data_IF_391659918034
#
_entry.id   IF_391659918034
#
_cell.length_a   1.000
_cell.length_b   1.000
_cell.length_c   1.000
_cell.angle_alpha   90.00
_cell.angle_beta   90.00
_cell.angle_gamma   90.00
#
_symmetry.space_group_name_H-M   'P 1'
#
loop_
_entity.id
_entity.type
_entity.pdbx_description
1 polymer ?
#
# COMPACT_ATOMS: atom_id res chain seq x y z
N UNK A 1 -20.88 -5.89 3.50
CA UNK A 1 -20.26 -6.80 2.74
C UNK A 1 -18.45 -7.71 3.15
N UNK A 2 -18.76 -9.04 2.37
CA UNK A 2 -17.91 -9.36 2.62
C UNK A 2 -16.58 -9.18 1.38
N UNK A 3 -15.82 -9.41 1.54
CA UNK A 3 -14.44 -8.82 0.09
C UNK A 3 -13.64 -10.31 0.56
N UNK A 4 -13.57 -10.78 -0.35
CA UNK A 4 -12.49 -11.99 -1.01
C UNK A 4 -11.56 -11.28 -1.44
N UNK A 5 -10.24 -11.01 -1.12
CA UNK A 5 -8.96 -9.98 -1.17
C UNK A 5 -7.86 -10.94 -2.28
N UNK A 6 -7.93 -12.63 -2.65
CA UNK A 6 -7.61 -13.72 -3.28
C UNK A 6 -8.09 -13.51 -4.45
N UNK A 7 -7.36 -14.05 -5.59
CA UNK A 7 -7.55 -14.68 -7.32
C UNK A 7 -8.12 -15.94 -7.04
N UNK A 8 -9.36 -16.22 -7.65
CA UNK A 8 -10.18 -17.12 -7.19
C UNK A 8 -9.08 -18.68 -8.74
N UNK A 9 -7.98 -19.09 -8.17
CA UNK A 9 -7.39 -19.77 -9.04
C UNK A 9 -7.31 -21.07 -8.57
N UNK A 10 -7.63 -22.27 -9.58
CA UNK A 10 -7.30 -23.55 -8.75
C UNK A 10 -5.23 -23.73 -9.13
N UNK A 11 -5.27 -24.19 -7.81
CA UNK A 11 -4.33 -24.85 -7.70
C UNK A 11 -3.46 -25.53 -8.88
N UNK A 12 -2.76 -25.33 -9.47
CA UNK A 12 -1.61 -25.83 -10.41
C UNK A 12 -0.71 -26.53 -9.54
N UNK A 13 -0.26 -27.77 -10.08
CA UNK A 13 0.85 -28.60 -9.27
C UNK A 13 2.25 -27.50 -8.97
N UNK A 14 2.87 -27.69 -8.18
CA UNK A 14 3.91 -26.95 -7.98
C UNK A 14 4.68 -27.08 -8.73
N UNK A 15 5.09 -25.88 -9.62
CA UNK A 15 6.61 -25.44 -10.16
C UNK A 15 6.86 -24.49 -8.50
N UNK A 16 7.84 -24.80 -7.83
CA UNK A 16 7.99 -24.13 -6.79
C UNK A 16 8.55 -22.40 -7.20
N UNK A 17 7.85 -21.94 -6.64
CA UNK A 17 7.46 -20.39 -6.81
C UNK A 17 8.85 -19.94 -6.04
N UNK A 18 9.59 -19.31 -6.74
CA UNK A 18 10.14 -18.60 -6.42
C UNK A 18 10.79 -16.60 -6.94
N UNK A 19 9.93 -16.30 -5.46
CA UNK A 19 10.24 -14.96 -5.20
C UNK A 19 10.86 -13.98 -6.14
N UNK A 20 12.48 -14.78 -5.98
CA UNK A 20 13.71 -14.10 -6.71
C UNK A 20 13.78 -14.22 -8.23
N UNK A 21 12.60 -14.69 -8.90
CA UNK A 21 12.31 -14.81 -10.52
C UNK A 21 11.66 -13.41 -10.44
N UNK A 22 10.87 -12.94 -9.74
CA UNK A 22 9.88 -11.83 -10.01
C UNK A 22 9.94 -10.78 -9.04
N UNK A 23 11.27 -10.15 -8.37
CA UNK A 23 11.88 -9.24 -7.66
C UNK A 23 13.42 -9.03 -7.28
N UNK A 24 13.87 -7.87 -7.63
CA UNK A 24 15.17 -7.70 -7.72
C UNK A 24 15.40 -6.59 -7.13
N UNK A 25 16.68 -6.21 -6.15
CA UNK A 25 17.51 -5.26 -5.68
C UNK A 25 17.89 -4.54 -6.58
N UNK A 26 17.83 -2.82 -6.66
CA UNK A 26 18.50 -1.79 -7.24
C UNK A 26 18.32 -0.84 -6.30
N UNK A 27 19.43 -0.04 -6.77
CA UNK A 27 20.00 0.83 -6.12
C UNK A 27 19.83 2.37 -7.02
N UNK A 28 19.20 3.50 -6.60
CA UNK A 28 19.16 4.46 -7.42
C UNK A 28 19.73 5.62 -6.42
N UNK A 29 20.43 6.43 -7.48
CA UNK A 29 21.21 7.59 -7.10
C UNK A 29 19.85 8.89 -6.91
N UNK A 30 20.22 9.35 -5.22
CA UNK A 30 19.26 10.48 -5.45
C UNK A 30 20.08 11.66 -5.03
N UNK A 31 20.04 12.34 -5.90
CA UNK A 31 20.70 13.72 -5.92
C UNK A 31 20.20 14.88 -4.98
N UNK A 32 20.77 15.58 -4.06
CA UNK A 32 20.49 16.70 -3.30
C UNK A 32 21.55 17.57 -3.68
N UNK A 33 21.22 19.13 -3.39
CA UNK A 33 22.29 20.00 -3.19
C UNK A 33 23.57 19.58 -2.47
N UNK A 34 24.34 19.36 -2.79
CA UNK A 34 25.81 18.92 -2.21
C UNK A 34 25.93 17.23 -1.79
N UNK A 35 24.69 16.43 -2.41
CA UNK A 35 24.95 14.73 -1.53
C UNK A 35 24.12 14.32 -2.40
N UNK A 36 24.97 12.87 -2.78
CA UNK A 36 24.57 11.89 -3.21
C UNK A 36 23.70 10.77 -2.11
N UNK A 37 23.04 10.76 -2.23
CA UNK A 37 22.06 9.44 -1.45
C UNK A 37 21.68 8.03 -2.56
N UNK A 38 22.36 6.82 -2.13
CA UNK A 38 22.28 5.65 -2.91
C UNK A 38 20.77 5.33 -1.95
N UNK A 39 20.00 4.78 -2.76
CA UNK A 39 18.41 4.02 -1.92
C UNK A 39 18.44 2.69 -2.49
N UNK A 40 18.18 1.60 -1.85
CA UNK A 40 17.64 0.68 -2.26
C UNK A 40 16.00 0.78 -2.65
N UNK A 41 15.72 0.23 -3.98
CA UNK A 41 14.45 0.04 -4.30
C UNK A 41 13.93 -1.49 -4.90
N UNK A 42 13.30 -1.74 -4.19
CA UNK A 42 13.02 -3.05 -4.89
C UNK A 42 11.92 -3.22 -6.47
N UNK A 43 12.37 -3.88 -7.33
CA UNK A 43 11.61 -3.80 -8.53
C UNK A 43 11.10 -4.85 -8.94
N UNK A 44 10.08 -5.02 -9.04
CA UNK A 44 9.05 -6.33 -10.42
C UNK A 44 10.12 -6.33 -11.85
N UNK A 45 10.45 -7.48 -11.71
CA UNK A 45 10.82 -8.17 -12.99
C UNK A 45 9.86 -8.35 -14.23
N UNK A 46 9.96 -8.06 -15.59
CA UNK A 46 8.75 -8.42 -16.34
C UNK A 46 8.98 -9.99 -16.75
N UNK A 47 8.34 -11.15 -15.91
CA UNK A 47 8.21 -12.39 -16.76
C UNK A 47 7.21 -12.28 -17.64
N UNK A 48 7.24 -13.56 -18.34
CA UNK A 48 5.96 -13.80 -19.41
C UNK A 48 5.14 -15.24 -19.35
N UNK A 49 5.47 -15.53 -18.01
CA UNK A 49 4.80 -16.85 -17.40
C UNK A 49 3.57 -16.51 -16.68
N UNK A 50 2.58 -16.92 -16.23
CA UNK A 50 1.31 -16.85 -16.03
C UNK A 50 1.47 -15.94 -15.03
N UNK A 51 2.39 -16.17 -13.47
CA UNK A 51 2.78 -15.06 -12.70
C UNK A 51 2.82 -14.00 -12.52
N UNK A 52 3.92 -13.76 -13.72
CA UNK A 52 4.27 -12.68 -14.08
C UNK A 52 3.10 -11.42 -15.17
N UNK A 53 2.25 -12.66 -16.07
CA UNK A 53 1.19 -12.35 -16.06
C UNK A 53 0.01 -11.05 -15.30
N UNK A 54 0.20 -12.06 -13.88
CA UNK A 54 -0.73 -11.19 -12.98
C UNK A 54 0.06 -10.26 -12.04
N UNK A 55 1.32 -10.23 -11.94
CA UNK A 55 2.10 -9.60 -11.29
C UNK A 55 2.26 -7.94 -12.40
N UNK A 56 2.21 -8.02 -13.61
CA UNK A 56 2.67 -7.21 -14.54
C UNK A 56 0.89 -6.59 -15.15
N UNK A 57 0.25 -7.11 -14.50
CA UNK A 57 -1.54 -6.43 -14.75
C UNK A 57 -1.75 -5.35 -13.40
N UNK A 58 -0.92 -6.13 -12.46
CA UNK A 58 -1.11 -5.64 -10.99
C UNK A 58 -0.27 -5.23 -10.38
N UNK A 59 0.54 -4.15 -11.13
CA UNK A 59 2.40 -3.82 -10.56
C UNK A 59 2.15 -3.25 -9.15
N UNK A 60 1.33 -2.78 -8.97
CA UNK A 60 1.67 -1.34 -7.41
C UNK A 60 1.05 -2.39 -6.36
N UNK A 61 0.07 -3.54 -6.67
CA UNK A 61 -0.20 -4.32 -5.39
C UNK A 61 0.85 -4.69 -4.86
N UNK A 62 1.84 -5.80 -6.01
CA UNK A 62 2.69 -6.54 -5.50
C UNK A 62 4.04 -5.91 -5.20
N UNK A 63 4.63 -4.26 -5.91
CA UNK A 63 5.21 -3.30 -5.11
C UNK A 63 5.35 -3.20 -3.74
N UNK A 64 3.91 -3.38 -3.27
CA UNK A 64 2.99 -2.64 -2.07
C UNK A 64 3.50 -3.84 -1.04
N UNK A 65 3.18 -5.15 -1.45
CA UNK A 65 3.57 -6.33 -0.64
C UNK A 65 5.18 -6.59 -0.49
N UNK A 66 5.80 -6.19 -1.69
CA UNK A 66 7.34 -6.27 -1.16
C UNK A 66 7.58 -5.42 -0.27
N UNK A 67 7.37 -4.21 -0.42
CA UNK A 67 8.01 -2.63 0.24
C UNK A 67 7.42 -3.20 1.84
N UNK A 68 6.28 -3.45 2.26
CA UNK A 68 5.83 -3.57 3.54
C UNK A 68 6.25 -4.80 3.67
N UNK A 69 6.60 -5.87 3.23
CA UNK A 69 6.87 -7.37 4.17
C UNK A 69 8.42 -7.43 4.08
N UNK A 70 9.37 -6.55 3.44
CA UNK A 70 10.60 -6.62 3.50
C UNK A 70 11.61 -5.35 4.31
N UNK A 71 11.77 -6.06 5.40
CA UNK A 71 12.23 -5.00 6.10
C UNK A 71 13.62 -4.53 5.41
N UNK A 72 12.79 -3.10 4.89
CA UNK A 72 14.35 -2.36 4.16
C UNK A 72 15.80 -1.62 5.02
N UNK A 73 15.19 -1.97 6.27
CA UNK A 73 16.20 -1.14 7.03
C UNK A 73 17.26 -2.35 7.36
N UNK A 74 17.15 -3.29 7.19
CA UNK A 74 18.38 -4.46 7.25
C UNK A 74 19.29 -4.29 5.55
N UNK A 75 18.71 -3.98 5.02
CA UNK A 75 19.71 -2.98 3.54
C UNK A 75 20.15 -2.25 3.89
N UNK A 76 20.05 -0.65 4.82
CA UNK A 76 20.62 0.11 5.02
C UNK A 76 21.67 0.07 5.55
N UNK A 77 21.94 -1.10 6.82
CA UNK A 77 22.93 -1.31 7.49
C UNK A 77 24.07 -2.09 6.92
N UNK A 78 23.85 -2.88 5.40
CA UNK A 78 25.11 -2.89 4.56
C UNK A 78 25.49 -2.11 3.68
N UNK A 79 24.39 -1.70 3.13
CA UNK A 79 24.27 -0.43 1.75
C UNK A 79 25.56 -0.12 1.13
N UNK A 80 26.65 0.66 1.88
CA UNK A 80 28.27 0.26 1.64
C UNK A 80 28.65 -1.19 0.53
N UNK A 81 28.15 -2.24 0.60
CA UNK A 81 28.59 -3.36 0.18
C UNK A 81 27.14 -3.49 -0.48
N UNK A 82 26.83 -3.19 -1.94
CA UNK A 82 25.91 -3.59 -2.62
C UNK A 82 26.05 -5.00 -3.03
N UNK A 83 26.85 -5.97 -3.00
CA UNK A 83 26.62 -7.32 -3.32
C UNK A 83 25.97 -7.90 -2.09
N UNK A 84 26.38 -7.59 -0.59
CA UNK A 84 25.83 -7.94 0.95
C UNK A 84 24.04 -7.48 0.55
N UNK A 85 24.62 -6.55 0.33
CA UNK A 85 22.55 -6.30 0.27
C UNK A 85 21.68 -7.02 -0.53
N UNK A 86 22.48 -6.89 -1.81
CA UNK A 86 21.59 -8.19 -2.83
C UNK A 86 21.32 -9.54 -2.09
N UNK A 87 22.71 -10.34 -1.32
CA UNK A 87 22.24 -11.13 -0.87
C UNK A 87 21.48 -11.50 0.43
N UNK A 88 21.59 -10.44 1.13
CA UNK A 88 20.21 -10.25 2.42
C UNK A 88 18.80 -10.28 1.45
N UNK A 89 18.87 -9.39 0.93
CA UNK A 89 17.53 -9.29 -0.24
C UNK A 89 16.97 -10.84 -0.64
N UNK A 90 17.52 -11.41 -1.59
CA UNK A 90 17.41 -12.78 -1.68
C UNK A 90 17.48 -13.94 -0.50
N UNK A 91 17.83 -13.54 0.55
CA UNK A 91 17.18 -14.12 1.74
C UNK A 91 16.18 -14.15 2.06
N UNK A 92 15.44 -12.67 2.51
CA UNK A 92 14.18 -12.50 1.99
C UNK A 92 13.14 -13.16 1.41
N UNK A 93 13.55 -12.60 0.02
CA UNK A 93 12.65 -13.60 -1.20
C UNK A 93 12.81 -14.90 -1.27
N UNK A 94 13.79 -15.62 -0.35
CA UNK A 94 13.73 -17.07 -0.17
C UNK A 94 12.81 -17.83 0.95
N UNK A 95 13.13 -16.66 2.09
CA UNK A 95 11.99 -17.29 2.76
C UNK A 95 10.88 -17.89 2.98
N UNK A 96 10.56 -18.84 3.19
CA UNK A 96 9.55 -19.93 2.89
C UNK A 96 8.01 -19.25 3.44
N UNK A 97 8.26 -18.54 4.85
CA UNK A 97 6.83 -17.64 5.15
C UNK A 97 7.06 -16.53 4.27
N UNK A 98 7.67 -15.74 3.87
CA UNK A 98 6.98 -15.04 2.92
C UNK A 98 7.29 -15.39 1.45
N UNK A 99 7.13 -16.36 1.13
CA UNK A 99 7.02 -17.13 -0.26
C UNK A 99 5.76 -18.00 -0.18
N UNK A 100 5.20 -17.98 1.17
CA UNK A 100 4.07 -19.00 1.27
C UNK A 100 2.93 -17.91 1.34
N UNK A 101 2.98 -16.77 1.93
CA UNK A 101 2.24 -15.48 2.42
C UNK A 101 2.18 -14.77 0.84
N UNK A 102 3.31 -14.86 0.10
CA UNK A 102 2.65 -13.98 -1.08
C UNK A 102 2.73 -15.06 -2.33
N UNK A 103 2.68 -16.05 -2.71
CA UNK A 103 1.92 -17.11 -2.97
C UNK A 103 -0.01 -16.95 -2.91
N UNK A 104 0.08 -17.50 -1.43
CA UNK A 104 -1.39 -17.09 -0.95
C UNK A 104 -1.96 -16.08 -1.64
N UNK A 105 -1.15 -14.89 -1.36
CA UNK A 105 -2.38 -13.58 -2.54
C UNK A 105 -2.63 -13.81 -4.04
N UNK A 106 -2.46 -14.77 -4.20
CA UNK A 106 -2.55 -15.25 -5.98
C UNK A 106 -3.59 -16.60 -5.79
N UNK A 107 -3.14 -17.20 -5.09
CA UNK A 107 -4.25 -18.84 -5.12
C UNK A 107 -5.09 -18.57 -4.33
N UNK A 108 -6.35 -19.23 -3.85
CA UNK A 108 -7.56 -19.03 -3.34
C UNK A 108 -6.92 -20.25 -2.84
N UNK A 109 -6.63 -20.36 -1.61
CA UNK A 109 -7.25 -21.53 -0.48
C UNK A 109 -7.93 -21.71 0.49
N UNK A 110 -8.92 -22.71 0.15
CA UNK A 110 -10.20 -22.70 0.49
C UNK A 110 -10.23 -22.65 2.37
N UNK A 111 -9.33 -22.07 2.93
CA UNK A 111 -9.00 -22.11 4.26
C UNK A 111 -8.19 -20.49 4.91
N UNK A 112 -7.96 -20.02 3.82
CA UNK A 112 -7.43 -18.71 4.18
C UNK A 112 -7.50 -17.72 3.50
N UNK A 113 -9.17 -17.40 3.09
CA UNK A 113 -9.22 -16.08 1.99
C UNK A 113 -9.58 -14.91 3.90
N UNK A 114 -8.28 -14.39 3.44
CA UNK A 114 -8.27 -12.54 3.78
C UNK A 114 -9.68 -12.39 3.45
N UNK A 115 -10.84 -12.36 4.07
CA UNK A 115 -12.22 -11.68 3.88
C UNK A 115 -11.66 -10.88 5.20
N UNK A 116 -12.36 -9.81 4.19
CA UNK A 116 -12.72 -8.14 4.61
C UNK A 116 -13.83 -7.76 4.89
N UNK A 117 -14.18 -7.06 5.60
CA UNK A 117 -15.47 -6.21 5.87
C UNK A 117 -15.24 -4.96 5.22
N UNK A 118 -16.93 -4.49 4.59
CA UNK A 118 -16.79 -3.01 4.04
C UNK A 118 -15.53 -2.19 4.88
N UNK A 119 -16.42 -2.11 6.08
CA UNK A 119 -15.82 -1.62 7.53
C UNK A 119 -14.16 -1.39 7.46
N UNK A 120 -13.53 -2.66 7.45
CA UNK A 120 -12.22 -3.22 7.68
C UNK A 120 -11.74 -1.98 6.22
N UNK A 121 -12.65 -1.98 4.85
CA UNK A 121 -11.89 -1.64 3.64
C UNK A 121 -11.91 -0.16 3.85
N UNK A 122 -12.72 0.25 4.47
CA UNK A 122 -13.09 1.97 4.28
C UNK A 122 -12.51 2.41 5.51
N UNK A 123 -12.28 1.84 6.69
CA UNK A 123 -10.60 2.40 7.81
C UNK A 123 -9.62 2.19 7.30
N UNK A 124 -9.31 1.18 6.57
CA UNK A 124 -7.78 0.79 5.68
C UNK A 124 -7.55 2.29 4.75
N UNK A 125 -8.64 2.31 3.97
CA UNK A 125 -9.14 3.41 3.08
C UNK A 125 -8.71 4.85 3.67
N UNK A 126 -9.29 4.87 4.44
CA UNK A 126 -9.37 6.71 5.25
C UNK A 126 -7.57 7.24 5.49
N UNK A 127 -6.64 5.82 6.38
CA UNK A 127 -5.74 5.85 6.46
C UNK A 127 -4.58 6.16 5.41
N UNK A 128 -4.70 5.97 4.40
CA UNK A 128 -4.09 6.54 3.17
C UNK A 128 -3.80 7.95 3.16
N UNK A 129 -5.08 8.80 3.83
CA UNK A 129 -5.27 10.23 3.09
C UNK A 129 -4.72 11.26 4.62
N UNK A 130 -3.42 11.68 4.66
CA UNK A 130 -2.89 12.20 5.24
C UNK A 130 -2.83 14.27 5.23
N UNK A 131 -3.31 14.35 6.37
CA UNK A 131 -3.27 16.02 6.54
C UNK A 131 -1.48 16.18 6.88
N UNK A 132 -0.96 17.29 6.89
CA UNK A 132 0.28 17.66 7.41
C UNK A 132 0.73 19.15 7.59
N UNK A 133 1.40 19.17 8.04
CA UNK A 133 1.93 20.62 8.56
C UNK A 133 2.99 21.51 8.29
N UNK A 134 2.87 21.91 7.33
CA UNK A 134 4.22 22.43 6.74
C UNK A 134 4.44 24.47 7.70
N UNK A 135 5.17 24.22 8.81
CA UNK A 135 4.71 25.58 9.39
C UNK A 135 3.30 26.17 9.72
N UNK A 136 2.67 27.19 8.92
CA UNK A 136 1.43 27.64 9.45
C UNK A 136 0.72 27.13 8.78
N UNK A 137 0.99 26.72 7.35
CA UNK A 137 0.12 25.85 6.39
C UNK A 137 -0.22 24.48 6.71
N UNK A 138 -1.54 23.87 6.45
CA UNK A 138 -1.83 22.31 6.38
C UNK A 138 -1.76 22.11 4.72
N UNK A 139 -1.39 21.08 4.67
CA UNK A 139 -1.88 20.31 3.24
C UNK A 139 -2.17 19.30 3.33
N UNK A 140 -3.07 18.37 2.46
CA UNK A 140 -3.33 17.12 1.95
C UNK A 140 -2.39 15.93 1.65
N UNK A 141 -2.47 15.22 1.49
CA UNK A 141 -1.50 14.22 0.74
C UNK A 141 -2.25 12.28 0.50
N UNK A 142 -2.18 11.84 -0.43
CA UNK A 142 -1.83 10.54 -0.33
C UNK A 142 -0.75 10.28 0.00
N UNK A 143 -0.72 8.95 1.04
CA UNK A 143 0.46 8.05 1.43
C UNK A 143 0.69 7.38 0.80
N UNK A 144 1.81 6.37 0.61
CA UNK A 144 2.14 5.09 0.35
C UNK A 144 2.12 4.39 1.03
N UNK A 145 1.76 4.45 2.18
CA UNK A 145 1.42 3.26 3.64
C UNK A 145 0.53 4.10 4.66
N UNK A 146 0.10 3.21 5.25
CA UNK A 146 -1.08 3.92 6.26
C UNK A 146 -0.23 3.98 7.52
N UNK A 147 -1.53 5.52 7.38
CA UNK A 147 -0.69 6.53 8.53
C UNK A 147 -1.81 6.13 9.73
N UNK A 148 -0.76 6.15 11.10
CA UNK A 148 -0.95 6.35 12.37
C UNK A 148 -2.27 4.92 12.84
N UNK A 149 -1.80 3.81 12.15
CA UNK A 149 -1.75 2.39 12.36
C UNK A 149 -0.78 2.18 12.91
N UNK A 150 -0.05 2.25 14.40
CA UNK A 150 0.25 1.39 15.03
C UNK A 150 -0.50 0.24 15.38
N UNK A 151 0.86 -1.20 15.23
CA UNK A 151 0.05 -2.42 15.55
C UNK A 151 -1.34 -2.45 16.12
N UNK A 152 -1.34 -1.76 17.29
CA UNK A 152 -2.35 -1.60 18.44
C UNK A 152 -3.36 -2.26 17.99
N UNK A 153 -4.29 -1.62 17.40
CA UNK A 153 -5.42 -1.42 16.78
C UNK A 153 -6.30 -2.89 16.20
N UNK A 154 -4.98 -3.54 15.55
CA UNK A 154 -5.42 -4.71 15.33
C UNK A 154 -4.21 -5.77 14.98
N UNK A 155 -3.63 -6.13 16.19
CA UNK A 155 -2.53 -6.62 16.52
C UNK A 155 -2.48 -8.58 15.62
N UNK A 156 -4.08 -8.95 15.57
CA UNK A 156 -4.09 -10.50 15.10
C UNK A 156 -4.66 -11.01 13.90
N UNK A 157 -4.61 -9.35 13.13
CA UNK A 157 -4.93 -9.75 11.38
C UNK A 157 -4.48 -9.08 10.65
N UNK A 158 -4.09 -9.63 10.21
CA UNK A 158 -2.96 -9.14 8.87
C UNK A 158 -4.01 -7.97 7.47
N UNK A 159 -3.38 -6.90 7.39
CA UNK A 159 -4.11 -6.05 6.50
C UNK A 159 -3.28 -5.81 5.16
N UNK A 160 -2.08 -6.85 5.06
CA UNK A 160 -1.05 -5.51 4.08
C UNK A 160 -1.63 -6.06 2.72
N UNK A 161 -2.24 -7.34 2.46
CA UNK A 161 -3.36 -7.71 1.07
C UNK A 161 -4.18 -6.70 1.07
N UNK A 162 -5.09 -6.30 1.91
CA UNK A 162 -6.39 -5.13 1.86
C UNK A 162 -5.73 -3.75 1.44
N UNK A 163 -4.35 -3.34 2.17
CA UNK A 163 -3.33 -2.19 2.11
C UNK A 163 -3.12 -2.03 1.04
N UNK A 164 -2.56 -3.06 0.36
CA UNK A 164 -1.76 -3.47 -1.07
C UNK A 164 -3.16 -3.26 -2.27
N UNK A 165 -4.03 -3.32 -1.97
CA UNK A 165 -5.52 -3.51 -2.62
C UNK A 165 -6.34 -1.73 -2.79
N UNK A 166 -6.36 -1.08 -1.86
CA UNK A 166 -6.87 0.03 -1.71
C UNK A 166 -5.84 1.00 -1.92
N UNK A 167 -4.31 0.76 -2.10
CA UNK A 167 -3.38 1.31 -2.65
C UNK A 167 -3.08 1.39 -4.04
N UNK A 168 -3.36 0.48 -4.56
CA UNK A 168 -3.54 0.12 -5.92
C UNK A 168 -5.17 0.76 -6.57
N UNK A 169 -5.89 0.41 -5.95
CA UNK A 169 -6.83 0.85 -6.28
C UNK A 169 -7.24 2.64 -6.44
N UNK A 170 -6.89 3.55 -5.35
CA UNK A 170 -6.14 4.66 -5.40
C UNK A 170 -5.49 5.24 -6.37
N UNK A 171 -4.42 4.77 -6.50
CA UNK A 171 -3.64 5.28 -7.52
C UNK A 171 -3.80 4.93 -8.33
N UNK A 172 -4.70 3.77 -9.19
CA UNK A 172 -5.33 3.59 -10.60
C UNK A 172 -6.28 5.12 -10.96
N UNK A 173 -7.19 5.20 -9.78
CA UNK A 173 -7.67 6.23 -9.73
C UNK A 173 -7.00 7.53 -10.35
N UNK A 174 -5.85 8.26 -9.35
CA UNK A 174 -4.87 9.00 -10.11
C UNK A 174 -4.18 9.29 -11.28
N UNK A 175 -4.10 7.76 -11.25
CA UNK A 175 -2.82 7.99 -12.89
C UNK A 175 -3.69 7.79 -13.91
N UNK A 176 -5.39 7.83 -13.70
CA UNK A 176 -6.41 8.25 -14.76
C UNK A 176 -5.92 9.15 -15.41
N UNK A 177 -5.20 9.12 -16.93
CA UNK A 177 -5.16 10.54 -17.97
C UNK A 177 -6.34 11.18 -18.55
N UNK A 178 -6.42 12.53 -18.62
CA UNK A 178 -7.15 13.26 -18.67
C UNK A 178 -8.97 13.40 -17.71
N UNK A 179 -8.60 12.72 -16.61
CA UNK A 179 -9.17 13.08 -15.19
C UNK A 179 -9.40 14.34 -14.88
N UNK A 180 -9.76 14.95 -14.42
CA UNK A 180 -10.33 16.09 -13.50
C UNK A 180 -10.20 15.67 -12.15
N UNK A 181 -9.45 16.79 -11.66
CA UNK A 181 -8.74 16.15 -10.09
C UNK A 181 -10.13 15.62 -9.73
N UNK A 182 -9.77 13.87 -9.07
CA UNK A 182 -10.78 13.25 -8.58
C UNK A 182 -11.55 13.70 -6.95
N UNK A 183 -13.09 13.28 -6.99
CA UNK A 183 -14.11 13.99 -6.04
C UNK A 183 -13.17 13.50 -4.52
N UNK A 184 -12.75 12.58 -4.43
CA UNK A 184 -11.88 11.94 -3.45
C UNK A 184 -10.95 13.23 -2.62
N UNK A 185 -10.11 13.34 -3.69
CA UNK A 185 -9.52 14.92 -3.35
C UNK A 185 -9.74 15.90 -3.11
N UNK A 186 -11.05 16.06 -3.65
CA UNK A 186 -11.65 17.35 -3.39
C UNK A 186 -12.54 17.25 -2.42
N UNK A 187 -12.99 15.96 -1.79
CA UNK A 187 -13.51 15.81 -0.16
C UNK A 187 -12.56 15.52 0.87
N UNK A 188 -11.30 15.53 0.62
CA UNK A 188 -9.71 15.62 1.40
C UNK A 188 -9.84 16.69 1.67
N UNK A 189 -9.77 17.90 0.95
CA UNK A 189 -9.31 19.12 1.11
C UNK A 189 -10.15 19.81 1.92
N UNK A 190 -11.96 19.54 1.03
CA UNK A 190 -13.15 20.10 2.15
C UNK A 190 -13.17 19.47 3.75
N UNK A 191 -12.63 18.08 3.63
CA UNK A 191 -12.99 17.59 5.27
C UNK A 191 -11.41 18.01 6.05
N UNK A 192 -10.50 18.36 5.19
CA UNK A 192 -9.25 19.01 5.93
C UNK A 192 -9.66 20.50 6.51
N UNK A 193 -10.32 21.20 5.46
CA UNK A 193 -10.53 22.66 5.49
C UNK A 193 -11.26 23.14 6.95
N UNK A 194 -12.24 22.27 6.60
CA UNK A 194 -13.89 22.03 7.92
C UNK A 194 -12.77 21.79 9.25
N UNK A 195 -12.03 20.88 9.57
CA UNK A 195 -11.71 20.71 10.59
C UNK A 195 -10.37 21.86 10.96
N UNK A 196 -9.47 22.41 10.29
CA UNK A 196 -8.82 23.39 10.65
C UNK A 196 -9.67 24.79 10.67
N UNK A 197 -10.85 24.97 10.14
CA UNK A 197 -11.81 26.24 10.43
C UNK A 197 -11.88 25.78 12.16
N UNK A 198 -12.36 24.64 12.46
CA UNK A 198 -12.93 24.42 13.96
C UNK A 198 -11.91 24.66 14.76
N UNK A 199 -10.39 24.30 14.75
CA UNK A 199 -9.25 24.67 15.78
C UNK A 199 -9.78 26.30 16.57
N UNK A 200 -9.18 26.19 17.79
CA UNK A 200 -9.26 26.90 18.70
C UNK A 200 -7.53 27.55 18.61
N UNK A 201 -7.47 28.58 18.80
CA UNK A 201 -6.49 29.30 18.70
C UNK A 201 -5.71 28.95 20.25
N UNK A 202 -5.84 28.30 21.11
CA UNK A 202 -5.48 27.56 22.41
C UNK A 202 -4.70 25.95 22.01
N UNK A 203 -5.38 25.17 20.62
CA UNK A 203 -5.15 23.48 20.48
C UNK A 203 -3.44 23.60 20.34
N UNK A 204 -2.35 23.36 21.72
CA UNK A 204 -1.00 22.82 20.95
C UNK A 204 -1.25 21.88 20.29
N UNK A 205 -2.03 20.95 20.26
CA UNK A 205 -1.74 19.40 18.74
C UNK A 205 -2.93 19.98 17.75
N UNK A 206 -2.76 20.83 17.04
CA UNK A 206 -3.75 21.25 15.91
C UNK A 206 -3.74 19.85 14.42
N UNK A 207 -2.69 19.28 14.63
CA UNK A 207 -2.51 18.50 13.56
C UNK A 207 -2.93 17.20 13.70
N UNK A 208 -2.81 16.42 15.24
CA UNK A 208 -3.35 14.96 15.09
C UNK A 208 -4.85 15.48 15.02
N UNK A 209 -5.88 16.44 15.75
CA UNK A 209 -7.29 16.57 15.47
C UNK A 209 -7.31 16.93 13.68
N UNK A 210 -6.63 17.35 13.18
CA UNK A 210 -7.25 17.78 11.57
C UNK A 210 -6.77 16.11 10.85
N UNK A 211 -6.23 15.18 11.00
CA UNK A 211 -5.85 13.88 10.71
C UNK A 211 -6.94 13.13 11.05
N UNK A 212 -7.03 12.96 12.46
CA UNK A 212 -8.32 12.35 13.67
C UNK A 212 -9.62 12.58 12.37
N UNK A 213 -9.76 13.72 12.33
CA UNK A 213 -10.82 14.51 11.45
C UNK A 213 -10.81 14.06 9.82
N UNK A 214 -9.94 14.02 9.61
CA UNK A 214 -9.76 13.96 8.15
C UNK A 214 -9.94 12.52 7.86
N UNK A 215 -9.56 11.83 8.92
CA UNK A 215 -9.46 9.91 8.76
C UNK A 215 -11.21 9.63 8.93
N UNK A 216 -11.64 10.00 9.61
CA UNK A 216 -12.69 10.02 10.21
C UNK A 216 -14.18 10.25 9.27
N UNK A 217 -13.81 11.52 8.44
CA UNK A 217 -14.74 12.13 7.33
C UNK A 217 -14.13 10.96 6.07
N UNK A 218 -13.16 10.53 5.71
CA UNK A 218 -12.75 10.03 4.46
C UNK A 218 -13.07 8.25 4.79
N UNK A 219 -13.55 7.96 6.17
CA UNK A 219 -13.94 6.64 6.44
C UNK A 219 -15.17 6.19 5.95
N UNK A 220 -16.14 7.24 6.27
CA UNK A 220 -17.61 7.55 5.76
C UNK A 220 -17.50 8.46 4.45
N UNK A 221 -16.81 8.63 3.71
CA UNK A 221 -16.70 9.13 2.17
C UNK A 221 -17.21 8.27 1.23
N UNK A 222 -19.00 8.35 0.48
CA UNK A 222 -19.01 7.82 -0.31
C UNK A 222 -18.40 7.45 -1.68
N UNK A 223 -17.54 8.58 -1.94
CA UNK A 223 -16.92 8.38 -3.36
C UNK A 223 -15.63 7.56 -3.40
N UNK A 224 -15.22 7.55 -1.96
CA UNK A 224 -14.24 6.53 -1.57
C UNK A 224 -15.05 5.21 -1.67
N UNK A 225 -15.37 5.12 -0.64
CA UNK A 225 -16.39 3.83 -0.91
C UNK A 225 -16.76 3.40 -2.26
N UNK A 226 -17.39 4.09 -2.83
CA UNK A 226 -18.00 3.36 -4.10
C UNK A 226 -16.85 3.36 -5.23
N UNK A 227 -15.80 3.75 -5.69
CA UNK A 227 -14.45 3.81 -5.93
C UNK A 227 -13.49 2.29 -5.64
N UNK A 228 -13.95 1.97 -4.01
CA UNK A 228 -12.83 1.01 -4.07
C UNK A 228 -13.75 -0.66 -3.76
N UNK A 229 -15.00 0.08 -3.77
CA UNK A 229 -15.95 -1.35 -3.51
C UNK A 229 -16.04 -1.46 -6.00
N UNK A 230 -16.04 -0.95 -5.96
CA UNK A 230 -16.37 -0.87 -7.64
C UNK A 230 -14.82 -1.73 -8.28
N UNK A 231 -13.25 -0.56 -7.68
CA UNK A 231 -12.31 -0.99 -8.20
C UNK A 231 -12.27 -2.68 -7.93
N UNK A 232 -12.61 -3.56 -6.52
CA UNK A 232 -12.34 -4.92 -6.07
C UNK A 232 -13.08 -5.48 -7.15
N UNK A 233 -14.94 -5.24 -6.91
CA UNK A 233 -15.53 -6.01 -7.56
C UNK A 233 -15.09 -6.64 -9.14
N UNK A 234 -14.22 -5.66 -9.60
CA UNK A 234 -13.88 -5.26 -11.25
C UNK A 234 -12.33 -6.37 -11.27
N UNK A 235 -11.69 -6.45 -10.12
CA UNK A 235 -10.16 -6.74 -10.31
C UNK A 235 -10.14 -8.04 -9.21
N UNK A 236 -10.70 -8.33 -8.35
CA UNK A 236 -10.59 -9.70 -7.82
C UNK A 236 -11.50 -10.96 -8.34
N UNK A 237 -12.82 -10.67 -8.56
CA UNK A 237 -13.59 -11.46 -9.48
C UNK A 237 -12.94 -11.91 -11.12
N UNK A 238 -12.63 -11.64 -11.18
CA UNK A 238 -11.75 -11.89 -13.06
C UNK A 238 -10.69 -12.56 -12.45
#
# INVERSE_FOLDING_TARGET
MVICASCKRSKEKEARFILDNFATLEFIIFEQPGKSLLLPDIKLVNIQDTLGTVIGKNPRRYEYLLKNRINVDSFLKVLTDTTKAKAVNSSFLNNNEFQGYFYSTFYDDEGNQGSFREEELMKIGSKFFLAEKMGHQFRTRICVGINGLDEVEYPYKDYTLLEALVYEALFERLTQENAEEPTLLQNLDAYSSKAISSLDETVMDSLDFVRASAFDAMENDDDLKTHLLGYIALKVVD
#
